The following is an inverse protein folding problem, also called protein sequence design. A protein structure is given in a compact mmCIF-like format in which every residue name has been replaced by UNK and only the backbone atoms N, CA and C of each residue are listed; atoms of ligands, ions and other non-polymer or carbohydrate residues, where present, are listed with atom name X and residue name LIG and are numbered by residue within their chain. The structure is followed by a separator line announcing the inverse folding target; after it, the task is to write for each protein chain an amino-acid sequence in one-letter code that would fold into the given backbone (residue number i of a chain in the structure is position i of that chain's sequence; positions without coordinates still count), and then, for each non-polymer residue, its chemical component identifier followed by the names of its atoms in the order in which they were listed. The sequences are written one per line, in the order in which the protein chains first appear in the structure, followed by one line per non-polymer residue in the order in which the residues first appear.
data_IF_458426027263
#
_entry.id   IF_458426027263
#
_cell.length_a   1.000
_cell.length_b   1.000
_cell.length_c   1.000
_cell.angle_alpha   90.00
_cell.angle_beta   90.00
_cell.angle_gamma   90.00
#
_symmetry.space_group_name_H-M   'P 1'
#
loop_
_entity.id
_entity.type
_entity.pdbx_description
1 polymer ?
#
# COMPACT_ATOMS: atom_id res chain seq x y z
N UNK A 1 10.77 20.02 -9.47
CA UNK A 1 11.51 20.04 -7.58
C UNK A 1 10.42 19.35 -7.13
N UNK A 2 11.13 18.49 -7.15
CA UNK A 2 9.83 17.56 -6.27
C UNK A 2 10.42 17.87 -4.94
N UNK A 3 8.69 18.37 -3.94
CA UNK A 3 8.76 18.44 -2.54
C UNK A 3 8.82 17.30 -2.12
N UNK A 4 9.55 16.76 -1.39
CA UNK A 4 9.57 15.42 -0.96
C UNK A 4 8.56 14.88 0.33
N UNK A 5 7.32 14.59 -0.13
CA UNK A 5 6.35 14.49 1.01
C UNK A 5 6.75 12.91 2.14
N UNK A 6 6.85 13.78 3.05
CA UNK A 6 7.50 12.80 4.21
C UNK A 6 6.44 12.62 5.51
N UNK A 7 6.29 11.14 4.59
CA UNK A 7 6.07 10.23 5.40
C UNK A 7 5.96 10.35 7.54
N UNK A 8 4.68 10.76 8.40
CA UNK A 8 5.13 11.13 9.32
C UNK A 8 5.75 10.35 10.49
N UNK A 9 7.09 10.84 10.63
CA UNK A 9 7.67 9.71 11.61
C UNK A 9 6.67 8.59 12.95
N UNK A 10 5.94 9.31 13.20
CA UNK A 10 4.81 8.20 14.39
C UNK A 10 3.33 7.80 13.50
N UNK A 11 3.44 7.53 12.08
CA UNK A 11 1.98 7.26 11.42
C UNK A 11 2.04 5.88 12.36
N UNK A 12 0.56 5.32 12.34
CA UNK A 12 0.41 4.24 12.39
C UNK A 12 -0.12 3.64 11.46
N UNK A 13 -0.32 2.21 11.62
CA UNK A 13 -0.69 1.51 10.39
C UNK A 13 -1.75 2.14 9.48
N UNK A 14 -2.70 2.28 10.69
CA UNK A 14 -4.02 2.64 10.65
C UNK A 14 -3.91 3.78 9.82
N UNK A 15 -3.79 4.90 10.38
CA UNK A 15 -3.60 6.18 9.81
C UNK A 15 -2.78 5.91 8.56
N UNK A 16 -1.60 5.19 7.95
CA UNK A 16 -1.13 5.25 6.50
C UNK A 16 -1.76 4.79 5.93
N UNK A 17 -2.62 3.26 6.33
CA UNK A 17 -3.67 2.90 5.27
C UNK A 17 -4.89 3.71 5.18
N UNK A 18 -5.44 4.14 6.08
CA UNK A 18 -6.87 4.62 5.72
C UNK A 18 -6.66 6.15 5.51
N UNK A 19 -5.98 6.66 6.03
CA UNK A 19 -5.99 8.87 5.41
C UNK A 19 -4.82 8.67 4.86
N UNK A 20 -3.56 8.56 5.15
CA UNK A 20 -2.50 8.93 3.93
C UNK A 20 -2.15 8.27 2.87
N UNK A 21 -2.49 7.39 2.93
CA UNK A 21 -2.22 6.11 1.52
C UNK A 21 -3.44 6.70 0.29
N UNK A 22 -4.45 6.21 0.87
CA UNK A 22 -5.70 6.88 -0.35
C UNK A 22 -5.62 8.46 -1.22
N UNK A 23 -5.17 9.69 0.27
CA UNK A 23 -4.69 10.71 0.02
C UNK A 23 -3.68 11.14 -1.05
N UNK A 24 -2.57 9.98 -0.30
CA UNK A 24 -0.96 10.24 -1.39
C UNK A 24 -1.47 10.00 -2.79
N UNK A 25 -2.09 8.83 -2.85
CA UNK A 25 -2.44 8.12 -4.63
C UNK A 25 -3.56 9.37 -5.12
N UNK A 26 -4.47 9.87 -4.73
CA UNK A 26 -5.32 10.81 -5.30
C UNK A 26 -4.87 12.30 -5.72
N UNK A 27 -3.88 12.61 -5.18
CA UNK A 27 -3.00 14.04 -5.31
C UNK A 27 -1.76 13.56 -6.04
N UNK A 28 -0.92 12.37 -6.19
CA UNK A 28 0.31 12.20 -6.94
C UNK A 28 0.27 11.07 -8.35
N UNK A 29 -0.62 9.69 -7.98
CA UNK A 29 -0.43 9.03 -9.07
C UNK A 29 -1.90 8.97 -9.64
N UNK A 30 -3.38 9.29 -8.83
CA UNK A 30 -4.02 9.51 -9.93
C UNK A 30 -4.65 9.71 -11.69
N UNK A 31 -3.51 10.51 -11.63
CA UNK A 31 -3.30 10.81 -13.29
C UNK A 31 -2.12 10.21 -13.89
N UNK A 32 -1.25 9.34 -13.07
CA UNK A 32 -0.19 8.54 -13.78
C UNK A 32 -0.91 7.47 -14.62
N UNK A 33 -0.63 7.26 -15.93
CA UNK A 33 -0.78 6.37 -17.30
C UNK A 33 -0.85 4.95 -16.61
N UNK A 34 0.18 4.79 -16.33
CA UNK A 34 0.48 3.18 -15.57
C UNK A 34 -0.51 2.89 -14.42
N UNK A 35 -0.40 4.13 -13.43
CA UNK A 35 -1.48 3.51 -12.40
C UNK A 35 -2.86 3.60 -12.81
N UNK A 36 -3.55 4.15 -13.71
CA UNK A 36 -4.73 4.23 -14.06
C UNK A 36 -5.07 2.73 -14.66
N UNK A 37 -4.08 2.10 -15.26
CA UNK A 37 -4.38 0.86 -15.85
C UNK A 37 -4.17 -0.42 -14.77
N UNK A 38 -4.30 -0.12 -13.91
CA UNK A 38 -4.26 -1.16 -12.56
C UNK A 38 -5.35 -1.48 -11.69
N UNK A 39 -5.46 -2.68 -12.15
CA UNK A 39 -6.82 -3.04 -11.41
C UNK A 39 -6.75 -4.41 -10.71
N UNK A 40 -6.60 -3.92 -9.00
CA UNK A 40 -6.26 -5.22 -8.19
C UNK A 40 -6.71 -4.80 -7.00
N UNK A 41 -6.97 -6.13 -6.48
CA UNK A 41 -7.33 -5.61 -4.90
C UNK A 41 -6.22 -6.76 -4.12
N UNK A 42 -5.47 -5.20 -3.21
CA UNK A 42 -4.47 -6.11 -2.61
C UNK A 42 -5.32 -6.26 -0.65
N UNK A 43 -5.25 -7.67 -0.07
CA UNK A 43 -5.63 -7.63 1.32
C UNK A 43 -4.33 -7.55 1.59
N UNK A 44 -4.16 -6.57 2.61
CA UNK A 44 -2.56 -6.62 3.84
C UNK A 44 -2.81 -6.56 5.12
N UNK A 45 -1.76 -7.61 5.55
CA UNK A 45 -2.03 -7.91 6.90
C UNK A 45 -1.06 -7.81 7.80
N UNK A 46 -0.49 -6.86 8.22
CA UNK A 46 0.49 -6.49 9.47
C UNK A 46 0.37 -6.89 10.57
N UNK A 47 1.35 -8.39 10.75
CA UNK A 47 1.37 -8.83 12.29
C UNK A 47 2.26 -8.41 13.11
N UNK A 48 2.79 -8.90 14.31
CA UNK A 48 3.40 -7.96 15.39
C UNK A 48 2.15 -7.62 16.43
N UNK A 49 2.67 -6.94 17.14
CA UNK A 49 2.12 -6.29 18.83
C UNK A 49 0.23 -5.63 18.09
N UNK A 50 -0.31 -6.67 18.66
CA UNK A 50 -1.83 -6.55 18.33
C UNK A 50 -2.20 -4.95 18.44
N UNK A 51 -1.94 -4.11 19.12
CA UNK A 51 -2.17 -2.51 19.12
C UNK A 51 -1.71 -1.92 17.66
N UNK A 52 -0.80 -2.27 16.78
CA UNK A 52 -0.23 -1.76 15.99
C UNK A 52 -0.64 -2.37 14.75
N UNK A 53 -0.55 -3.91 14.80
CA UNK A 53 -1.09 -4.78 13.64
C UNK A 53 -2.42 -4.22 13.12
N UNK A 54 -2.91 -5.40 11.63
CA UNK A 54 -4.42 -5.15 11.39
C UNK A 54 -4.23 -5.44 9.89
N UNK A 55 -5.50 -5.83 9.85
CA UNK A 55 -5.60 -5.88 8.14
C UNK A 55 -6.57 -4.78 7.53
N UNK A 56 -6.32 -4.44 6.34
CA UNK A 56 -6.74 -3.61 5.47
C UNK A 56 -7.02 -4.17 4.02
N UNK A 57 -7.78 -4.12 3.12
CA UNK A 57 -7.81 -4.23 1.84
C UNK A 57 -8.12 -3.20 0.75
N UNK A 58 -7.05 -3.03 -0.05
CA UNK A 58 -6.82 -1.99 -0.33
C UNK A 58 -7.24 -2.45 -1.97
N UNK A 59 -8.12 -1.44 -2.82
CA UNK A 59 -8.52 -1.84 -4.08
C UNK A 59 -8.36 -0.57 -4.94
N UNK A 60 -7.21 -1.16 -6.10
CA UNK A 60 -7.16 -0.26 -6.82
C UNK A 60 -7.95 -0.22 -8.09
N UNK A 61 -8.18 0.61 -8.94
CA UNK A 61 -9.30 0.61 -10.03
C UNK A 61 -9.29 2.13 -10.78
N UNK A 62 -9.41 2.34 -12.05
CA UNK A 62 -9.17 3.51 -12.78
C UNK A 62 -8.58 4.76 -11.97
N UNK A 63 -7.43 4.06 -11.65
CA UNK A 63 -6.32 5.49 -10.96
C UNK A 63 -6.73 5.70 -9.29
N UNK A 64 -7.82 5.34 -9.00
CA UNK A 64 -8.65 5.18 -7.64
C UNK A 64 -7.80 4.18 -6.46
N UNK A 65 -7.35 4.74 -5.69
CA UNK A 65 -7.30 3.68 -4.21
C UNK A 65 -8.65 4.22 -3.43
N UNK A 66 -9.28 2.59 -2.59
CA UNK A 66 -10.00 2.61 -1.28
C UNK A 66 -9.14 1.64 -0.98
N UNK A 67 -9.19 2.15 0.54
CA UNK A 67 -8.91 1.69 1.40
C UNK A 67 -9.75 1.02 2.50
N UNK A 68 -10.05 -0.09 3.01
CA UNK A 68 -11.28 -0.80 4.08
C UNK A 68 -10.49 -1.49 4.95
N UNK A 69 -10.67 -1.36 5.92
CA UNK A 69 -10.40 -2.32 7.32
C UNK A 69 -10.97 -3.82 7.03
N UNK A 70 -10.05 -4.73 7.88
CA UNK A 70 -10.35 -6.24 7.41
C UNK A 70 -9.78 -6.71 6.39
N UNK A 71 -9.51 -8.22 6.45
CA UNK A 71 -9.20 -8.93 5.02
C UNK A 71 -10.21 -9.10 3.84
N UNK A 72 -9.62 -9.63 2.43
CA UNK A 72 -10.20 -9.84 1.45
C UNK A 72 -10.12 -11.14 1.21
N UNK A 73 -11.36 -11.88 1.38
CA UNK A 73 -11.27 -12.87 0.57
C UNK A 73 -11.82 -12.95 -1.13
N UNK A 74 -10.73 -13.39 -1.48
CA UNK A 74 -10.38 -13.27 -2.67
C UNK A 74 -9.72 -11.99 -3.00
N UNK A 75 -8.92 -11.64 -2.67
CA UNK A 75 -8.17 -10.48 -2.65
C UNK A 75 -7.01 -11.44 -4.52
N UNK A 76 -6.57 -10.45 -5.25
CA UNK A 76 -5.75 -10.71 -5.98
C UNK A 76 -4.19 -11.43 -5.62
N UNK A 77 -3.84 -10.47 -4.17
CA UNK A 77 -2.61 -10.46 -3.58
C UNK A 77 -2.97 -10.31 -2.54
N UNK A 78 -2.30 -11.27 -1.28
CA UNK A 78 -2.03 -10.90 0.21
C UNK A 78 -0.68 -10.92 0.54
N UNK A 79 -0.34 -9.37 0.82
CA UNK A 79 0.43 -9.28 1.48
C UNK A 79 0.82 -8.88 2.90
N UNK A 80 1.24 -9.91 3.77
CA UNK A 80 1.83 -10.34 5.45
C UNK A 80 2.83 -9.83 5.28
N UNK A 81 3.16 -8.83 6.62
CA UNK A 81 4.43 -8.59 6.74
C UNK A 81 4.24 -7.77 8.54
N UNK A 82 5.33 -8.39 8.96
CA UNK A 82 5.35 -7.34 10.42
C UNK A 82 5.40 -5.73 10.58
N UNK A 83 4.78 -5.13 11.76
CA UNK A 83 4.79 -3.99 11.50
C UNK A 83 6.34 -3.08 11.66
N UNK A 84 7.11 -3.99 12.44
CA UNK A 84 8.67 -3.69 12.55
C UNK A 84 9.54 -3.54 11.29
N UNK A 85 8.93 -4.73 10.12
CA UNK A 85 9.91 -4.47 9.01
C UNK A 85 8.50 -3.50 7.95
N UNK A 86 7.40 -2.96 8.20
CA UNK A 86 6.84 -1.63 7.29
C UNK A 86 7.50 -0.45 7.85
N UNK A 87 7.56 -0.28 9.34
CA UNK A 87 8.51 0.62 10.00
C UNK A 87 9.64 0.78 9.51
N UNK A 88 10.50 -0.01 9.20
CA UNK A 88 11.81 0.12 8.55
C UNK A 88 11.66 0.60 6.85
N UNK A 89 10.79 -0.38 7.13
CA UNK A 89 10.88 0.10 4.96
C UNK A 89 10.68 1.76 4.70
N UNK A 90 9.33 2.47 5.55
CA UNK A 90 8.85 3.45 5.53
C UNK A 90 10.35 4.48 6.08
N UNK A 91 11.12 4.35 6.75
CA UNK A 91 12.27 4.82 6.72
C UNK A 91 13.41 4.47 5.64
N UNK A 92 13.81 3.40 5.69
CA UNK A 92 14.48 3.72 4.84
C UNK A 92 14.00 3.76 2.85
N UNK A 93 12.85 4.13 2.86
CA UNK A 93 12.21 4.70 1.44
C UNK A 93 12.13 6.12 1.52
N UNK A 94 13.41 6.64 2.95
CA UNK A 94 13.69 8.01 3.16
C UNK A 94 12.30 8.69 3.23
N UNK A 95 10.99 8.58 3.17
CA UNK A 95 9.80 8.64 3.46
C UNK A 95 9.01 8.94 2.46
N UNK A 96 9.85 8.16 0.92
CA UNK A 96 8.93 8.66 -0.50
C UNK A 96 8.19 7.72 -0.51
N UNK A 97 6.74 7.97 -0.38
CA UNK A 97 5.73 6.99 -0.51
C UNK A 97 5.89 6.11 -1.65
N UNK A 98 6.26 7.05 -3.12
CA UNK A 98 6.21 6.69 -4.53
C UNK A 98 6.66 4.78 -4.17
N UNK A 99 7.77 5.31 -4.21
CA UNK A 99 9.12 3.98 -4.50
C UNK A 99 8.32 3.02 -3.67
N UNK A 100 8.01 2.99 -2.37
CA UNK A 100 7.67 1.89 -1.59
C UNK A 100 6.38 1.44 -1.77
N UNK A 101 4.79 1.94 -2.42
CA UNK A 101 3.76 2.02 -3.05
C UNK A 101 3.98 1.10 -4.12
N UNK A 102 4.80 1.32 -5.25
CA UNK A 102 5.21 0.85 -6.25
C UNK A 102 5.58 -0.53 -6.40
N UNK A 103 6.62 -0.33 -5.24
CA UNK A 103 7.12 -1.64 -5.28
C UNK A 103 6.49 -2.66 -4.77
N UNK A 104 5.92 -2.60 -3.81
CA UNK A 104 4.88 -2.92 -3.22
C UNK A 104 3.58 -3.54 -4.26
N UNK A 105 2.85 -2.67 -5.04
CA UNK A 105 1.92 -2.93 -6.16
C UNK A 105 3.12 -3.82 -7.31
N UNK A 106 3.99 -3.48 -7.22
CA UNK A 106 5.08 -4.11 -8.71
C UNK A 106 5.25 -5.64 -7.91
N UNK A 107 5.24 -5.78 -6.49
CA UNK A 107 5.67 -7.36 -6.46
C UNK A 107 4.37 -7.92 -5.84
N UNK A 108 3.29 -7.01 -5.93
CA UNK A 108 1.79 -7.66 -6.07
C UNK A 108 1.79 -8.17 -7.59
N UNK A 109 1.74 -7.53 -8.27
CA UNK A 109 1.34 -7.78 -9.92
C UNK A 109 2.05 -9.21 -10.14
N UNK A 110 3.77 -9.19 -9.88
CA UNK A 110 4.68 -10.32 -10.24
C UNK A 110 4.10 -11.35 -9.74
N UNK A 111 3.39 -11.31 -8.66
CA UNK A 111 2.92 -12.94 -7.55
C UNK A 111 1.51 -12.76 -8.43
N UNK A 112 0.63 -12.11 -9.03
CA UNK A 112 -0.31 -12.46 -9.72
C UNK A 112 0.02 -13.22 -10.46
N UNK A 113 0.72 -12.32 -11.88
CA UNK A 113 1.64 -13.12 -13.31
C UNK A 113 2.22 -14.60 -12.94
N UNK A 114 2.19 -14.70 -12.01
CA UNK A 114 3.06 -15.95 -11.47
C UNK A 114 2.19 -17.10 -11.15
N UNK A 115 0.97 -16.59 -10.73
CA UNK A 115 0.04 -17.79 -10.36
C UNK A 115 -0.87 -18.21 -11.73
N UNK A 116 -0.78 -16.57 -12.43
CA UNK A 116 -1.51 -17.28 -13.83
C UNK A 116 -0.94 -18.37 -14.96
N UNK A 117 0.30 -19.23 -14.22
CA UNK A 117 1.12 -19.81 -15.46
C UNK A 117 0.81 -20.99 -15.19
#
# INVERSE_FOLDING_TARGET
MSEKFKVPRKITPEEFYQSFLPRFVAEHLAEHPDFRQIEITVAMELTGDEELGGTWRLRLSGGRLTVDAGRADGADVVVTQDVEDWREGLKESNGTPIAEIEKRLAGAAKRVEAFKR
#
